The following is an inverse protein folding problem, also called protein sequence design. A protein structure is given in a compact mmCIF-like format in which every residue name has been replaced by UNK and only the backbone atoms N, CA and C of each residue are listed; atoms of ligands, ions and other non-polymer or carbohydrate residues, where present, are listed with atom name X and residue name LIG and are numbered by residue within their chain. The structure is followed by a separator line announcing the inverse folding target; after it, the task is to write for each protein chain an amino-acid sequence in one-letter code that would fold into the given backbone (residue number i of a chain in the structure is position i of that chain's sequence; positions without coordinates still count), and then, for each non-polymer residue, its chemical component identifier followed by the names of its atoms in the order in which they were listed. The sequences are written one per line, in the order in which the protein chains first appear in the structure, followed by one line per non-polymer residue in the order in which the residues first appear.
data_IF_394756538754
#
_entry.id   IF_394756538754
#
_cell.length_a   1.000
_cell.length_b   1.000
_cell.length_c   1.000
_cell.angle_alpha   90.00
_cell.angle_beta   90.00
_cell.angle_gamma   90.00
#
_symmetry.space_group_name_H-M   'P 1'
#
loop_
_entity.id
_entity.type
_entity.pdbx_description
1 polymer ?
#
# COMPACT_ATOMS: atom_id res chain seq x y z
N UNK A 1 -6.11 10.99 7.36
CA UNK A 1 -5.87 9.71 7.35
C UNK A 1 -4.32 9.10 5.99
N UNK A 2 -3.32 8.30 6.55
CA UNK A 2 -2.46 8.28 6.15
C UNK A 2 -2.20 7.37 5.30
N UNK A 3 -1.61 7.29 3.80
CA UNK A 3 -1.61 6.74 2.73
C UNK A 3 0.03 5.51 3.23
N UNK A 4 -0.04 4.40 2.61
CA UNK A 4 0.76 3.20 2.88
C UNK A 4 1.38 2.77 4.09
N UNK A 5 0.22 3.19 5.18
CA UNK A 5 0.06 3.38 6.59
C UNK A 5 -1.09 2.17 6.95
N UNK A 6 -0.28 1.74 8.21
CA UNK A 6 -1.46 0.53 9.14
C UNK A 6 -1.85 2.14 10.11
N UNK A 7 -2.86 1.95 10.21
CA UNK A 7 -3.73 2.90 10.80
C UNK A 7 -4.76 2.22 11.85
N UNK A 8 -5.14 2.70 12.61
CA UNK A 8 -6.77 1.73 13.39
C UNK A 8 -8.17 3.29 13.24
N UNK A 9 -8.98 2.84 12.46
CA UNK A 9 -9.54 3.35 12.07
C UNK A 9 -10.88 3.04 12.59
N UNK A 10 -12.13 4.22 12.46
CA UNK A 10 -13.48 3.90 13.05
C UNK A 10 -14.60 3.30 12.45
N UNK A 11 -15.34 2.32 12.26
CA UNK A 11 -16.66 2.25 11.40
C UNK A 11 -17.48 3.03 11.52
N UNK A 12 -18.01 3.50 10.73
CA UNK A 12 -18.88 4.55 10.49
C UNK A 12 -20.49 4.61 10.05
N UNK A 13 -19.88 3.51 8.15
CA UNK A 13 -21.18 3.15 7.70
C UNK A 13 -21.32 2.12 7.57
N UNK A 14 -22.04 1.20 7.11
CA UNK A 14 -22.35 -0.28 6.66
C UNK A 14 -22.81 0.03 5.28
N UNK A 15 -22.30 -0.82 4.26
CA UNK A 15 -23.16 -1.05 2.73
C UNK A 15 -22.85 -1.94 2.49
N UNK A 16 -23.52 -2.18 1.43
CA UNK A 16 -23.67 -3.34 0.81
C UNK A 16 -22.12 -4.45 0.41
N UNK A 17 -21.50 -3.45 0.01
CA UNK A 17 -19.68 -4.14 -0.66
C UNK A 17 -18.77 -3.29 0.24
N UNK A 18 -19.22 -3.37 1.74
CA UNK A 18 -18.32 -3.04 2.18
C UNK A 18 -18.15 -2.22 3.54
N UNK A 19 -18.06 -1.69 4.45
CA UNK A 19 -17.70 -0.67 5.50
C UNK A 19 -16.74 0.20 5.22
N UNK A 20 -17.62 1.62 5.74
CA UNK A 20 -17.05 3.07 5.29
C UNK A 20 -15.85 3.26 6.76
N UNK A 21 -14.87 3.64 6.90
CA UNK A 21 -13.96 3.89 8.47
C UNK A 21 -13.65 5.22 8.29
N UNK A 22 -13.12 5.45 8.70
CA UNK A 22 -12.70 7.35 9.10
C UNK A 22 -11.83 7.44 10.52
N UNK A 23 -11.29 8.44 10.70
CA UNK A 23 -10.66 8.68 12.15
C UNK A 23 -11.17 8.93 12.87
N UNK A 24 -12.59 9.39 12.40
CA UNK A 24 -13.65 9.75 13.93
C UNK A 24 -15.10 9.55 13.43
N UNK A 25 -15.54 9.43 14.70
CA UNK A 25 -16.71 9.70 13.53
C UNK A 25 -17.59 10.69 12.99
N UNK A 26 -16.86 11.80 13.94
CA UNK A 26 -17.35 13.21 13.71
C UNK A 26 -16.07 13.47 12.17
N UNK A 27 -15.52 13.12 11.77
CA UNK A 27 -14.83 13.31 10.85
C UNK A 27 -15.13 13.15 9.53
N UNK A 28 -15.26 13.37 8.49
CA UNK A 28 -16.10 13.46 6.64
C UNK A 28 -15.19 12.84 5.99
N UNK A 29 -13.94 12.58 6.32
CA UNK A 29 -12.91 11.70 5.46
C UNK A 29 -13.05 10.26 5.69
N UNK A 30 -13.88 9.22 4.68
CA UNK A 30 -13.80 8.16 4.54
C UNK A 30 -13.03 7.60 3.63
N UNK A 31 -12.64 5.82 3.95
CA UNK A 31 -12.45 5.14 3.21
C UNK A 31 -12.63 3.67 3.31
N UNK A 32 -13.26 2.81 1.87
CA UNK A 32 -13.88 1.94 2.24
C UNK A 32 -12.84 0.86 2.47
N UNK A 33 -13.39 -0.52 3.35
CA UNK A 33 -12.93 -1.70 3.17
C UNK A 33 -14.02 -2.73 2.77
N UNK A 34 -13.47 -2.82 1.85
CA UNK A 34 -14.43 -3.94 0.65
C UNK A 34 -15.00 -5.18 2.00
N UNK A 35 -16.55 -5.98 1.49
CA UNK A 35 -17.11 -6.53 2.03
C UNK A 35 -16.17 -8.00 2.52
N UNK A 36 -15.27 -8.37 1.72
CA UNK A 36 -14.43 -9.55 1.93
C UNK A 36 -13.29 -9.60 2.94
N UNK A 37 -13.19 -8.22 3.41
CA UNK A 37 -11.80 -8.69 4.49
C UNK A 37 -12.38 -8.17 5.46
N UNK A 38 -13.99 -7.85 5.88
CA UNK A 38 -14.31 -7.43 7.16
C UNK A 38 -14.12 -8.54 8.07
N UNK A 39 -13.26 -8.15 9.14
CA UNK A 39 -13.53 -9.03 10.06
C UNK A 39 -15.21 -9.63 10.74
N UNK A 40 -15.00 -10.83 11.51
CA UNK A 40 -16.60 -11.39 11.61
C UNK A 40 -16.92 -10.26 12.88
N UNK A 41 -18.09 -9.84 13.11
CA UNK A 41 -18.62 -9.22 14.12
C UNK A 41 -18.47 -7.96 14.34
N UNK A 42 -17.91 -7.36 13.56
CA UNK A 42 -17.82 -5.68 13.06
C UNK A 42 -19.14 -4.97 12.96
N UNK A 43 -18.95 -3.85 13.98
CA UNK A 43 -20.58 -2.77 14.39
C UNK A 43 -19.83 -1.74 13.90
N UNK A 44 -20.76 -0.63 13.97
CA UNK A 44 -20.95 0.53 13.95
C UNK A 44 -20.07 1.24 15.06
N UNK A 45 -18.74 1.62 14.68
CA UNK A 45 -18.15 2.65 15.92
C UNK A 45 -16.92 1.81 16.58
N UNK A 46 -16.50 0.31 16.17
CA UNK A 46 -15.72 -0.28 16.00
C UNK A 46 -14.17 0.36 15.40
N UNK A 47 -13.67 -0.06 16.54
CA UNK A 47 -11.98 0.32 15.61
C UNK A 47 -11.32 -1.04 15.02
N UNK A 48 -10.78 -0.17 14.07
CA UNK A 48 -10.18 -1.33 13.46
C UNK A 48 -8.55 -1.09 12.45
N UNK A 49 -7.83 -1.51 12.78
CA UNK A 49 -6.52 -1.78 12.42
C UNK A 49 -6.53 -2.01 10.96
N UNK A 50 -6.19 -0.76 10.23
CA UNK A 50 -5.86 -1.43 8.30
C UNK A 50 -4.79 -0.92 7.96
N UNK A 51 -4.55 -1.08 6.74
CA UNK A 51 -3.84 -0.55 5.82
C UNK A 51 -4.48 0.21 5.02
N UNK A 52 -3.38 1.68 4.83
CA UNK A 52 -4.46 2.34 3.42
C UNK A 52 -3.80 2.36 2.08
N UNK A 53 -4.32 2.53 1.02
CA UNK A 53 -3.76 2.43 -0.01
C UNK A 53 -4.91 3.29 -1.36
N UNK A 54 -4.47 2.94 -2.29
CA UNK A 54 -5.35 3.58 -3.12
C UNK A 54 -5.52 2.41 -4.53
N UNK A 55 -6.78 2.53 -4.87
CA UNK A 55 -7.08 1.50 -6.05
C UNK A 55 -6.43 1.57 -7.13
N UNK A 56 -7.07 1.06 -8.12
CA UNK A 56 -6.80 0.76 -9.59
C UNK A 56 -7.48 1.90 -9.96
N UNK A 57 -8.53 2.90 -9.48
CA UNK A 57 -8.99 4.06 -9.91
C UNK A 57 -8.64 5.49 -9.27
N UNK A 58 -7.69 5.24 -8.29
CA UNK A 58 -6.79 6.43 -7.33
C UNK A 58 -7.80 6.51 -6.15
N UNK A 59 -8.55 5.74 -5.86
CA UNK A 59 -9.45 5.92 -5.06
C UNK A 59 -9.01 5.36 -3.62
N UNK A 60 -8.54 6.62 -2.60
CA UNK A 60 -8.14 5.36 -1.26
C UNK A 60 -9.34 4.57 -0.74
N UNK A 61 -8.66 3.28 -0.61
CA UNK A 61 -9.49 1.97 -0.15
C UNK A 61 -8.33 1.46 0.81
N UNK A 62 -9.00 0.74 2.08
CA UNK A 62 -8.65 0.23 3.56
C UNK A 62 -8.49 -1.25 3.00
N UNK A 63 -7.47 -1.99 3.30
CA UNK A 63 -7.71 -3.25 3.69
C UNK A 63 -6.89 -4.18 4.99
N UNK A 64 -7.73 -5.58 5.11
CA UNK A 64 -6.83 -5.77 6.46
C UNK A 64 -5.85 -7.03 6.27
N UNK A 65 -5.54 -7.24 4.67
CA UNK A 65 -4.29 -8.22 4.63
C UNK A 65 -2.82 -7.24 4.72
N UNK A 66 -2.00 -7.84 4.90
CA UNK A 66 -0.54 -7.72 5.14
C UNK A 66 -0.25 -7.21 4.02
N UNK A 67 0.32 -6.02 3.99
CA UNK A 67 1.25 -5.68 2.29
C UNK A 67 2.64 -6.36 3.17
N UNK A 68 3.40 -6.76 1.71
CA UNK A 68 4.93 -7.06 2.15
C UNK A 68 5.93 -6.08 2.86
N UNK A 69 5.66 -5.02 2.09
CA UNK A 69 6.27 -3.70 2.38
C UNK A 69 5.22 -2.59 2.80
N UNK A 70 5.33 -1.50 3.65
CA UNK A 70 5.26 -0.17 3.88
C UNK A 70 5.79 0.70 3.81
N UNK A 71 5.35 2.19 4.01
CA UNK A 71 5.85 3.32 3.73
C UNK A 71 7.28 3.36 4.66
N UNK A 72 8.66 3.50 4.07
CA UNK A 72 9.45 3.76 4.56
C UNK A 72 10.32 2.71 5.21
N UNK A 73 9.71 1.37 4.84
CA UNK A 73 10.39 -0.13 4.66
C UNK A 73 11.23 -0.95 3.70
N UNK A 74 11.80 -1.80 3.83
CA UNK A 74 12.67 -1.97 2.51
C UNK A 74 11.86 -3.85 2.73
N UNK A 75 12.10 -4.21 1.71
CA UNK A 75 11.32 -5.76 1.42
C UNK A 75 11.98 -5.98 -0.35
N UNK A 76 12.01 -7.49 -0.38
CA UNK A 76 12.34 -8.08 -1.26
C UNK A 76 11.07 -8.55 -1.89
N UNK A 77 10.94 -7.87 -3.53
CA UNK A 77 9.29 -8.40 -3.83
C UNK A 77 9.40 -9.05 -5.38
N UNK A 78 8.69 -9.81 -5.22
CA UNK A 78 8.48 -10.21 -6.91
C UNK A 78 7.99 -9.59 -7.90
N UNK A 79 8.43 -9.47 -9.29
CA UNK A 79 8.31 -8.89 -9.90
C UNK A 79 7.29 -10.10 -10.81
N UNK A 80 6.36 -9.51 -11.12
CA UNK A 80 4.95 -10.04 -12.06
C UNK A 80 4.98 -9.60 -13.30
N UNK A 81 5.14 -8.49 -13.98
CA UNK A 81 4.95 -8.18 -15.11
C UNK A 81 5.69 -6.65 -15.58
N UNK A 82 6.18 -6.90 -16.99
CA UNK A 82 6.88 -5.52 -17.25
C UNK A 82 6.36 -4.83 -18.45
N UNK A 83 6.07 -4.18 -18.55
CA UNK A 83 5.39 -3.04 -19.09
C UNK A 83 6.08 -1.95 -20.12
N UNK A 84 5.56 -1.33 -21.09
CA UNK A 84 6.16 0.00 -21.49
C UNK A 84 6.44 1.10 -20.33
N UNK A 85 5.79 1.13 -19.21
CA UNK A 85 5.87 2.13 -18.39
C UNK A 85 6.42 1.77 -17.04
N UNK A 86 7.04 0.34 -16.77
CA UNK A 86 7.63 -0.09 -15.86
C UNK A 86 6.99 -1.57 -15.20
N UNK A 87 7.40 -1.70 -14.03
CA UNK A 87 7.30 -3.25 -13.73
C UNK A 87 6.01 -3.15 -12.37
N UNK A 88 5.51 -4.65 -12.26
CA UNK A 88 4.22 -4.45 -11.50
C UNK A 88 4.82 -5.68 -10.67
N UNK A 89 4.89 -5.86 -8.97
CA UNK A 89 5.16 -6.64 -8.12
C UNK A 89 4.43 -6.87 -7.10
N UNK A 90 4.39 -8.03 -6.86
CA UNK A 90 3.69 -8.64 -5.79
C UNK A 90 3.92 -8.45 -4.50
N UNK A 91 2.87 -7.63 -4.23
CA UNK A 91 3.58 -7.11 -2.50
C UNK A 91 2.27 -7.48 -1.97
N UNK A 92 1.06 -8.57 -1.67
CA UNK A 92 0.23 -9.24 -0.93
C UNK A 92 -1.13 -8.91 -0.97
N UNK A 93 -0.83 -7.42 -2.19
CA UNK A 93 -2.54 -6.96 -2.12
C UNK A 93 -2.96 -6.99 -3.48
N UNK A 94 -4.31 -6.79 -3.76
CA UNK A 94 -4.97 -7.15 -4.49
C UNK A 94 -4.47 -6.32 -6.19
N UNK A 95 -4.12 -4.94 -5.73
CA UNK A 95 -3.45 -4.15 -6.75
C UNK A 95 -2.29 -4.28 -6.62
N UNK A 96 -1.61 -4.58 -7.77
CA UNK A 96 0.49 -4.80 -7.85
C UNK A 96 0.41 -3.45 -7.26
N UNK A 97 1.91 -3.99 -6.95
CA UNK A 97 2.97 -2.43 -6.42
C UNK A 97 3.46 -1.88 -7.96
N UNK A 98 3.52 -0.92 -8.32
CA UNK A 98 3.77 -0.06 -9.70
C UNK A 98 5.70 0.34 -8.98
N UNK A 99 6.35 0.09 -9.98
CA UNK A 99 7.68 0.12 -10.17
C UNK A 99 8.29 0.81 -11.70
N UNK A 100 8.61 2.14 -11.88
CA UNK A 100 8.26 2.75 -12.62
C UNK A 100 10.03 3.15 -13.47
N UNK A 101 9.97 2.98 -14.90
CA UNK A 101 11.32 2.58 -14.81
C UNK A 101 12.51 3.61 -14.47
N UNK A 102 12.13 4.96 -14.43
CA UNK A 102 12.87 6.22 -13.52
C UNK A 102 13.19 5.92 -12.01
N UNK A 103 12.80 4.26 -11.54
CA UNK A 103 12.79 4.13 -10.29
C UNK A 103 13.89 2.90 -10.35
N UNK A 104 14.49 2.57 -11.33
CA UNK A 104 15.13 1.16 -11.72
C UNK A 104 16.42 1.42 -11.56
N UNK A 105 17.32 0.85 -10.80
CA UNK A 105 19.16 0.82 -11.21
C UNK A 105 19.32 0.42 -12.21
N UNK A 106 18.65 -0.68 -12.53
CA UNK A 106 18.98 -2.07 -13.90
C UNK A 106 17.45 -2.70 -14.19
N UNK A 107 17.65 -3.27 -15.41
CA UNK A 107 15.94 -4.01 -16.30
C UNK A 107 16.06 -5.13 -15.50
N UNK A 108 14.79 -5.11 -15.08
CA UNK A 108 13.83 -6.29 -14.17
C UNK A 108 13.56 -7.14 -15.25
N UNK A 109 13.10 -8.42 -14.81
CA UNK A 109 12.20 -9.76 -15.84
C UNK A 109 10.88 -10.07 -14.71
N UNK A 110 10.29 -10.66 -15.31
CA UNK A 110 9.04 -10.64 -14.77
C UNK A 110 9.68 -12.50 -13.72
N UNK A 111 9.18 -12.69 -12.84
CA UNK A 111 10.10 -13.83 -12.39
C UNK A 111 11.07 -13.24 -10.88
N UNK A 112 11.57 -11.83 -11.30
CA UNK A 112 12.91 -11.22 -10.27
C UNK A 112 12.57 -11.40 -9.27
N UNK A 113 13.32 -11.84 -8.06
CA UNK A 113 13.02 -10.69 -6.88
C UNK A 113 14.07 -10.15 -6.70
N UNK A 114 13.45 -8.64 -6.27
CA UNK A 114 14.05 -7.61 -6.46
C UNK A 114 14.30 -6.35 -4.75
N UNK A 115 14.82 -6.14 -4.24
CA UNK A 115 14.81 -5.26 -2.63
C UNK A 115 14.44 -3.73 -3.34
N UNK A 116 13.42 -3.46 -2.48
CA UNK A 116 12.36 -2.16 -2.90
C UNK A 116 12.08 -1.69 -1.42
N UNK A 117 12.01 -0.01 -2.01
CA UNK A 117 11.48 0.92 -0.94
C UNK A 117 9.76 1.46 -1.30
N UNK A 118 9.28 1.74 -0.70
CA UNK A 118 7.89 2.32 -0.91
C UNK A 118 7.82 3.89 -0.61
N UNK A 119 7.37 4.46 -1.53
CA UNK A 119 7.64 6.02 -1.70
C UNK A 119 5.95 6.68 -2.40
N UNK A 120 5.39 7.85 -1.87
CA UNK A 120 4.28 7.99 -2.61
C UNK A 120 5.51 9.32 -3.75
N UNK A 121 4.49 9.05 -5.04
CA UNK A 121 5.08 10.14 -5.92
C UNK A 121 4.26 11.25 -5.96
N UNK A 122 4.53 11.74 -7.02
CA UNK A 122 4.04 13.66 -7.07
C UNK A 122 2.62 13.83 -7.29
N UNK A 123 1.98 12.55 -7.69
CA UNK A 123 0.70 12.08 -7.92
C UNK A 123 -0.47 11.91 -6.77
N UNK A 124 0.53 11.58 -5.69
CA UNK A 124 0.28 11.02 -4.47
C UNK A 124 -0.41 9.94 -4.17
N UNK A 125 0.86 8.65 -5.63
CA UNK A 125 0.28 7.32 -5.36
C UNK A 125 1.30 6.63 -4.89
N UNK A 126 1.11 5.26 -4.40
CA UNK A 126 2.38 4.65 -3.52
C UNK A 126 3.30 4.12 -4.90
N UNK A 127 4.20 4.25 -4.96
CA UNK A 127 5.28 3.05 -5.95
C UNK A 127 6.47 2.47 -5.26
N UNK A 128 6.88 1.68 -5.78
CA UNK A 128 7.90 1.09 -5.15
C UNK A 128 9.39 1.92 -5.86
N UNK A 129 10.82 1.47 -5.60
CA UNK A 129 11.90 1.93 -5.97
C UNK A 129 12.66 1.10 -5.48
N UNK A 130 14.09 1.59 -6.37
CA UNK A 130 15.37 -0.10 -5.99
C UNK A 130 15.96 1.22 -5.86
N UNK A 131 16.12 2.16 -5.69
CA UNK A 131 17.26 3.84 -5.62
C UNK A 131 16.81 3.81 -4.43
N UNK A 132 15.32 3.47 -3.64
CA UNK A 132 15.44 3.74 -2.17
C UNK A 132 16.42 3.79 -1.33
N UNK A 133 17.24 2.86 -1.32
CA UNK A 133 18.48 2.44 -0.21
C UNK A 133 19.15 3.61 -0.31
N UNK A 134 19.16 4.71 -1.12
CA UNK A 134 20.26 5.53 -1.48
C UNK A 134 19.84 6.75 -0.99
N UNK A 135 18.34 6.65 -0.30
CA UNK A 135 17.71 7.65 0.47
C UNK A 135 17.44 7.53 2.06
N UNK A 136 17.69 6.35 2.15
CA UNK A 136 17.49 6.23 3.40
C UNK A 136 18.56 6.89 4.93
N UNK A 137 18.23 6.86 5.75
CA UNK A 137 18.93 7.48 6.47
C UNK A 137 20.53 6.54 6.98
N UNK A 138 21.47 7.06 7.39
CA UNK A 138 22.94 6.59 7.20
C UNK A 138 22.65 5.17 8.29
N UNK A 139 21.68 5.36 9.22
CA UNK A 139 21.46 4.25 9.79
C UNK A 139 21.18 2.46 9.03
N UNK A 140 20.73 2.57 8.26
CA UNK A 140 20.11 1.43 7.20
C UNK A 140 21.16 1.36 6.34
N UNK A 141 22.16 2.01 5.83
CA UNK A 141 23.07 2.10 4.99
C UNK A 141 24.46 0.87 5.85
N UNK A 142 24.57 0.83 7.09
CA UNK A 142 25.49 -0.01 7.62
C UNK A 142 24.63 -1.35 7.79
N UNK A 143 23.29 -1.19 7.35
CA UNK A 143 22.76 -3.04 7.39
C UNK A 143 23.15 -4.25 6.37
N UNK A 144 23.78 -3.16 4.96
CA UNK A 144 24.54 -3.86 4.34
C UNK A 144 26.14 -3.75 4.07
#
# INVERSE_FOLDING_TARGET
MRLGEYQELVCVKKVDFGIYLSTSSASEERVLLPAKQIPDGVKQGDKLKVFVYKDSNDRLIATTNEPKLTLGGLSVLTVKEVTKIGAFLDWGLEKDLFLPYKEMVRKVSAGDEILVTLYIDKSQRLCATTKGIYHMPVSYTHLT
#
